data_IF_159697062281
#
_entry.id   IF_159697062281
#
_cell.length_a   1.000
_cell.length_b   1.000
_cell.length_c   1.000
_cell.angle_alpha   90.00
_cell.angle_beta   90.00
_cell.angle_gamma   90.00
#
_symmetry.space_group_name_H-M   'P 1'
#
loop_
_entity.id
_entity.type
_entity.pdbx_description
1 polymer ?
#
# COMPACT_ATOMS: atom_id res chain seq x y z
N UNK A 1 74.16 7.49 -53.76
CA UNK A 1 73.17 6.90 -54.72
C UNK A 1 71.83 6.14 -53.66
N UNK A 2 70.85 6.26 -54.69
CA UNK A 2 69.81 4.83 -54.19
C UNK A 2 68.98 4.86 -53.34
N UNK A 3 67.89 5.37 -53.77
CA UNK A 3 66.55 5.44 -53.58
C UNK A 3 66.04 3.78 -53.42
N UNK A 4 65.32 3.38 -52.46
CA UNK A 4 63.93 2.85 -52.98
C UNK A 4 63.48 1.92 -51.37
N UNK A 5 62.73 2.17 -50.83
CA UNK A 5 61.41 1.76 -51.45
C UNK A 5 60.24 1.75 -49.97
N UNK A 6 59.75 3.10 -50.42
CA UNK A 6 58.43 3.65 -49.86
C UNK A 6 57.22 3.24 -50.13
N UNK A 7 57.06 1.90 -50.32
CA UNK A 7 55.88 1.22 -50.38
C UNK A 7 54.69 0.09 -49.60
N UNK A 8 55.57 -0.30 -48.30
CA UNK A 8 55.33 -1.31 -47.53
C UNK A 8 54.15 -0.53 -46.51
N UNK A 9 54.41 0.72 -46.02
CA UNK A 9 53.85 0.85 -45.05
C UNK A 9 52.54 1.42 -44.97
N UNK A 10 52.10 2.07 -46.37
CA UNK A 10 50.74 2.37 -46.34
C UNK A 10 50.01 1.49 -47.11
N UNK A 11 50.09 0.29 -47.38
CA UNK A 11 49.25 -0.51 -47.79
C UNK A 11 48.46 -1.22 -46.07
N UNK A 12 49.28 -1.47 -45.59
CA UNK A 12 49.11 -2.43 -43.77
C UNK A 12 48.08 -1.21 -43.24
N UNK A 13 48.51 0.18 -43.41
CA UNK A 13 47.78 1.13 -42.61
C UNK A 13 46.33 1.48 -43.26
N UNK A 14 46.14 1.31 -44.81
CA UNK A 14 44.43 1.46 -45.33
C UNK A 14 43.96 0.33 -44.83
N UNK A 15 44.57 -1.05 -45.32
CA UNK A 15 43.93 -2.41 -44.59
C UNK A 15 43.27 -2.30 -43.11
N UNK A 16 43.78 -2.33 -42.47
CA UNK A 16 43.84 -1.63 -40.81
C UNK A 16 42.62 -0.56 -40.41
N UNK A 17 42.20 0.43 -41.40
CA UNK A 17 41.25 1.20 -41.74
C UNK A 17 40.00 0.85 -42.32
N UNK A 18 39.99 0.03 -43.35
CA UNK A 18 39.12 -0.42 -43.92
C UNK A 18 38.37 -1.76 -42.87
N UNK A 19 39.15 -2.01 -42.09
CA UNK A 19 39.16 -3.71 -41.65
C UNK A 19 38.32 -2.96 -40.17
N UNK A 20 38.86 -1.56 -39.79
CA UNK A 20 38.03 -0.60 -38.53
C UNK A 20 36.52 -0.05 -39.26
N UNK A 21 36.34 0.45 -40.36
CA UNK A 21 35.13 0.68 -41.02
C UNK A 21 34.32 -0.51 -40.98
N UNK A 22 34.57 -1.76 -41.70
CA UNK A 22 33.87 -2.40 -41.79
C UNK A 22 33.10 -3.32 -40.57
N UNK A 23 34.15 -3.16 -39.26
CA UNK A 23 33.67 -4.02 -38.10
C UNK A 23 32.88 -2.43 -37.37
N UNK A 24 33.03 -1.40 -37.61
CA UNK A 24 32.14 -0.30 -37.00
C UNK A 24 30.76 -0.65 -38.08
N UNK A 25 30.81 -0.72 -39.09
CA UNK A 25 29.43 -0.90 -40.13
C UNK A 25 28.62 -2.11 -39.25
N UNK A 26 29.54 -3.27 -38.91
CA UNK A 26 28.72 -4.44 -38.73
C UNK A 26 27.92 -4.02 -37.33
N UNK A 27 29.01 -3.21 -36.75
CA UNK A 27 27.96 -2.96 -34.91
C UNK A 27 27.25 -1.85 -35.06
N UNK A 28 27.25 -1.11 -35.79
CA UNK A 28 26.00 0.15 -36.52
C UNK A 28 25.01 -0.77 -37.13
N UNK A 29 24.60 -1.65 -37.71
CA UNK A 29 23.53 -2.69 -38.21
C UNK A 29 23.30 -3.91 -37.16
N UNK A 30 24.48 -4.21 -35.77
CA UNK A 30 23.55 -4.98 -34.71
C UNK A 30 22.77 -4.23 -34.23
N UNK A 31 22.98 -2.38 -33.47
CA UNK A 31 22.47 -1.92 -32.83
C UNK A 31 21.70 -1.51 -33.58
N UNK A 32 21.28 -1.23 -34.55
CA UNK A 32 19.73 -1.01 -35.31
C UNK A 32 18.77 -2.14 -35.30
N UNK A 33 19.65 -3.63 -35.90
CA UNK A 33 18.71 -4.55 -35.42
C UNK A 33 18.08 -4.67 -33.90
N UNK A 34 19.07 -4.38 -33.11
CA UNK A 34 18.41 -4.46 -31.95
C UNK A 34 17.22 -3.43 -31.50
N UNK A 35 17.70 -2.35 -31.65
CA UNK A 35 16.57 -1.37 -31.68
C UNK A 35 15.49 -1.22 -32.88
N UNK A 36 15.02 -2.00 -33.60
CA UNK A 36 14.00 -2.80 -34.43
C UNK A 36 13.68 -3.51 -34.10
N UNK A 37 14.19 -4.66 -33.21
CA UNK A 37 13.29 -5.54 -31.99
C UNK A 37 12.76 -5.13 -31.21
N UNK A 38 13.36 -3.98 -30.26
CA UNK A 38 12.74 -3.44 -29.30
C UNK A 38 11.34 -2.74 -29.75
N UNK A 39 11.53 -2.16 -30.46
CA UNK A 39 10.56 -1.29 -30.70
C UNK A 39 9.02 -1.80 -31.55
N UNK A 40 9.75 -3.32 -32.55
CA UNK A 40 8.70 -4.41 -32.79
C UNK A 40 7.94 -4.65 -31.28
N UNK A 41 8.64 -5.00 -30.50
CA UNK A 41 8.54 -5.98 -29.00
C UNK A 41 7.28 -4.80 -28.48
N UNK A 42 8.12 -3.29 -28.53
CA UNK A 42 7.34 -2.56 -27.54
C UNK A 42 5.84 -2.09 -28.54
N UNK A 43 5.92 -2.28 -29.53
CA UNK A 43 4.36 -2.44 -30.70
C UNK A 43 3.59 -3.58 -30.28
N UNK A 44 4.24 -4.53 -30.09
CA UNK A 44 3.29 -5.31 -29.71
C UNK A 44 2.80 -6.12 -28.55
N UNK A 45 3.36 -4.98 -27.48
CA UNK A 45 3.16 -5.40 -25.81
C UNK A 45 2.08 -4.38 -25.86
N UNK A 46 2.37 -3.13 -26.85
CA UNK A 46 1.43 -1.89 -26.84
C UNK A 46 0.08 -2.32 -27.62
N UNK A 47 -0.39 -2.85 -28.52
CA UNK A 47 -1.38 -3.96 -29.43
C UNK A 47 -1.98 -4.73 -28.46
N UNK A 48 -1.09 -5.27 -28.06
CA UNK A 48 -1.76 -6.74 -27.02
C UNK A 48 -2.64 -6.03 -25.48
N UNK A 49 -1.63 -5.22 -25.34
CA UNK A 49 -2.50 -4.09 -24.05
C UNK A 49 -3.69 -3.61 -24.29
N UNK A 50 -3.91 -3.34 -25.72
CA UNK A 50 -5.12 -2.18 -26.06
C UNK A 50 -5.84 -2.93 -26.92
N UNK A 51 -5.55 -3.98 -27.15
CA UNK A 51 -6.35 -5.02 -27.72
C UNK A 51 -6.95 -6.47 -26.73
N UNK A 52 -7.29 -6.05 -25.64
CA UNK A 52 -7.73 -6.60 -24.69
C UNK A 52 -9.62 -7.10 -25.34
N UNK A 53 -9.25 -7.95 -26.26
CA UNK A 53 -10.63 -8.98 -26.59
C UNK A 53 -9.93 -10.30 -26.18
N UNK A 54 -10.47 -10.76 -25.56
CA UNK A 54 -10.43 -12.59 -25.12
C UNK A 54 -10.32 -13.14 -26.12
N UNK A 55 -9.51 -13.76 -26.61
CA UNK A 55 -9.03 -14.89 -26.97
C UNK A 55 -8.62 -16.26 -26.29
N UNK A 56 -9.25 -17.12 -25.70
CA UNK A 56 -8.66 -18.16 -25.13
C UNK A 56 -8.05 -19.03 -26.05
N UNK A 57 -6.72 -19.50 -26.26
CA UNK A 57 -6.21 -20.20 -26.80
C UNK A 57 -6.14 -21.83 -26.48
N UNK A 58 -7.22 -22.03 -26.20
CA UNK A 58 -7.09 -23.75 -26.16
C UNK A 58 -8.44 -24.23 -26.06
N UNK A 59 -9.12 -24.77 -27.65
CA UNK A 59 -10.24 -25.55 -27.94
C UNK A 59 -9.74 -25.54 -29.37
N UNK A 60 -8.90 -26.86 -30.04
CA UNK A 60 -9.37 -27.34 -30.89
C UNK A 60 -9.10 -28.58 -30.74
N UNK A 61 -9.72 -29.50 -30.63
CA UNK A 61 -10.57 -30.78 -31.12
C UNK A 61 -10.60 -31.53 -29.94
N UNK A 62 -11.92 -31.61 -29.93
CA UNK A 62 -13.12 -32.45 -29.06
C UNK A 62 -13.85 -32.89 -29.84
N UNK A 63 -14.54 -34.60 -30.02
CA UNK A 63 -15.51 -34.40 -30.60
C UNK A 63 -16.88 -34.44 -30.11
N UNK A 64 -18.10 -34.86 -30.88
CA UNK A 64 -19.34 -34.58 -30.62
C UNK A 64 -19.94 -35.27 -29.96
N UNK A 65 -20.64 -35.16 -29.07
CA UNK A 65 -21.71 -36.08 -28.69
C UNK A 65 -23.14 -35.11 -28.42
N UNK A 66 -24.42 -35.34 -28.57
CA UNK A 66 -25.48 -34.78 -28.29
C UNK A 66 -26.46 -34.28 -27.37
N UNK A 67 -26.75 -33.45 -27.13
CA UNK A 67 -28.05 -33.16 -26.47
C UNK A 67 -28.51 -34.03 -24.99
N UNK A 68 -28.49 -33.33 -24.03
CA UNK A 68 -29.67 -33.06 -23.00
C UNK A 68 -29.57 -31.59 -22.26
N UNK A 69 -30.31 -31.05 -22.65
CA UNK A 69 -31.18 -29.62 -22.05
C UNK A 69 -31.57 -30.35 -20.65
N UNK A 70 -30.82 -28.96 -19.49
CA UNK A 70 -30.99 -28.64 -18.46
C UNK A 70 -30.82 -27.07 -18.67
N UNK A 71 -32.34 -26.82 -18.21
CA UNK A 71 -31.82 -25.32 -17.94
C UNK A 71 -31.46 -25.14 -16.42
N UNK A 72 -30.00 -24.69 -15.93
CA UNK A 72 -29.18 -24.09 -15.53
C UNK A 72 -29.56 -22.61 -15.45
N UNK A 73 -30.68 -22.43 -14.36
CA UNK A 73 -30.24 -20.84 -13.83
C UNK A 73 -28.69 -20.82 -13.13
N UNK A 74 -28.09 -19.98 -13.21
CA UNK A 74 -27.23 -19.71 -12.87
C UNK A 74 -27.16 -19.63 -11.15
N UNK A 75 -26.18 -20.36 -10.84
CA UNK A 75 -26.18 -20.84 -9.51
C UNK A 75 -25.78 -19.63 -8.76
N UNK A 76 -26.52 -18.93 -7.97
CA UNK A 76 -25.70 -18.12 -6.79
C UNK A 76 -24.37 -18.78 -6.57
N UNK A 77 -23.47 -18.26 -6.18
CA UNK A 77 -22.03 -18.29 -6.10
C UNK A 77 -22.47 -19.46 -4.31
N UNK A 78 -21.58 -21.07 -3.69
CA UNK A 78 -22.30 -21.16 -2.59
C UNK A 78 -21.84 -20.29 -1.12
N UNK A 79 -23.03 -19.76 -0.26
CA UNK A 79 -22.52 -19.03 0.73
C UNK A 79 -21.36 -19.01 1.77
N UNK A 80 -20.69 -19.52 1.10
CA UNK A 80 -19.25 -19.83 1.90
C UNK A 80 -17.99 -19.68 0.83
N UNK A 81 -18.25 -19.31 -0.16
CA UNK A 81 -16.70 -19.48 -0.99
C UNK A 81 -16.65 -18.16 -0.70
N UNK A 82 -14.84 -17.96 -0.43
CA UNK A 82 -14.37 -16.15 -0.06
C UNK A 82 -14.13 -15.34 -1.06
N UNK A 83 -15.02 -14.30 -1.25
CA UNK A 83 -14.69 -13.53 -1.77
C UNK A 83 -13.23 -13.03 -2.85
N UNK A 84 -12.42 -13.48 -3.49
CA UNK A 84 -11.21 -12.81 -4.10
C UNK A 84 -11.28 -11.76 -4.59
N UNK A 85 -11.88 -10.61 -3.98
CA UNK A 85 -11.08 -9.53 -4.44
C UNK A 85 -10.02 -8.91 -3.94
N UNK A 86 -10.12 -7.57 -4.64
CA UNK A 86 -8.56 -6.87 -4.04
C UNK A 86 -8.48 -6.45 -2.28
N UNK A 87 -9.71 -6.63 -1.75
CA UNK A 87 -9.69 -6.70 -0.35
C UNK A 87 -9.35 -8.43 0.05
N UNK A 88 -9.21 -8.97 -0.46
CA UNK A 88 -9.04 -10.40 -0.02
C UNK A 88 -7.62 -11.31 1.08
N UNK A 89 -6.63 -10.66 0.47
CA UNK A 89 -5.77 -10.69 2.05
C UNK A 89 -5.81 -9.64 3.05
N UNK A 90 -6.51 -8.38 2.91
CA UNK A 90 -6.71 -7.43 4.00
C UNK A 90 -7.90 -8.54 4.61
N UNK A 91 -8.88 -8.77 4.43
CA UNK A 91 -9.89 -9.12 5.26
C UNK A 91 -9.34 -10.84 5.82
N UNK A 92 -8.44 -11.50 5.42
CA UNK A 92 -7.49 -12.76 5.46
C UNK A 92 -6.49 -11.96 7.14
N UNK A 93 -6.09 -10.76 7.19
CA UNK A 93 -5.41 -10.39 7.95
C UNK A 93 -6.07 -9.85 8.98
N UNK A 94 -7.35 -9.10 8.97
CA UNK A 94 -7.89 -8.25 9.76
C UNK A 94 -8.93 -9.46 10.19
N UNK A 95 -9.05 -10.58 9.91
CA UNK A 95 -9.72 -11.71 10.34
C UNK A 95 -8.91 -12.25 11.24
N UNK A 96 -7.46 -12.60 11.11
CA UNK A 96 -6.28 -13.26 11.81
C UNK A 96 -5.94 -12.49 13.38
N UNK A 97 -6.23 -11.09 13.27
CA UNK A 97 -5.68 -9.92 14.29
C UNK A 97 -7.49 -9.93 15.22
N UNK A 98 -8.32 -9.60 14.52
CA UNK A 98 -9.08 -9.45 15.07
C UNK A 98 -9.68 -9.98 16.60
N UNK A 99 -9.95 -9.22 17.49
CA UNK A 99 -10.64 -9.59 18.56
C UNK A 99 -12.20 -10.37 17.97
N UNK A 100 -12.94 -11.22 19.42
CA UNK A 100 -13.86 -11.83 19.37
C UNK A 100 -15.24 -10.41 18.73
N UNK A 101 -15.03 -9.25 19.12
CA UNK A 101 -16.00 -8.18 18.91
C UNK A 101 -15.40 -7.41 17.30
N UNK A 102 -14.72 -8.51 16.75
CA UNK A 102 -14.08 -7.33 15.25
C UNK A 102 -13.13 -6.19 15.31
N UNK A 103 -12.74 -6.19 17.03
CA UNK A 103 -11.49 -5.22 16.72
C UNK A 103 -10.26 -5.37 16.79
N UNK A 104 -9.87 -4.80 15.73
CA UNK A 104 -8.29 -4.86 15.76
C UNK A 104 -7.45 -3.53 16.06
N UNK A 105 -6.00 -3.57 16.49
CA UNK A 105 -5.40 -2.86 17.16
C UNK A 105 -4.21 -2.54 15.56
N UNK A 106 -4.47 -1.32 15.53
CA UNK A 106 -4.03 -1.10 13.83
C UNK A 106 -2.61 -0.01 14.13
N UNK A 107 -1.49 -0.23 13.39
CA UNK A 107 -0.43 0.88 13.28
C UNK A 107 0.06 1.00 11.75
N UNK A 108 1.28 2.04 11.78
CA UNK A 108 1.74 2.17 10.00
C UNK A 108 3.37 1.69 10.58
N UNK A 109 3.74 1.27 9.68
CA UNK A 109 5.14 1.38 9.56
C UNK A 109 5.96 1.88 8.36
N UNK A 110 7.01 2.60 8.43
CA UNK A 110 7.70 2.69 6.80
C UNK A 110 9.32 2.63 7.11
N UNK A 111 9.93 2.18 6.16
CA UNK A 111 11.79 1.91 6.79
C UNK A 111 11.95 2.56 7.17
N UNK A 112 11.75 4.13 7.74
CA UNK A 112 12.71 5.30 8.55
C UNK A 112 12.40 4.36 10.11
N UNK A 113 10.56 4.21 10.34
CA UNK A 113 10.93 3.67 11.55
C UNK A 113 10.57 2.37 12.05
N UNK A 114 11.34 1.50 10.96
CA UNK A 114 11.98 0.17 11.20
C UNK A 114 12.99 -0.40 11.11
N UNK A 115 13.89 0.94 11.50
CA UNK A 115 15.20 0.21 11.76
C UNK A 115 15.49 -0.13 13.17
N UNK A 116 16.38 -1.40 13.04
CA UNK A 116 16.84 -2.25 14.40
C UNK A 116 16.96 -1.37 15.19
N UNK A 117 16.65 -1.07 16.22
CA UNK A 117 16.75 -0.25 18.01
C UNK A 117 16.48 0.79 17.67
N UNK A 118 15.16 1.38 16.76
CA UNK A 118 14.44 2.34 16.63
C UNK A 118 12.98 2.46 17.33
N UNK A 119 12.30 3.27 17.32
CA UNK A 119 10.88 3.47 17.69
C UNK A 119 9.91 2.60 17.72
N UNK A 120 10.03 1.56 16.39
CA UNK A 120 9.01 0.40 16.19
C UNK A 120 9.69 -0.26 17.43
N UNK A 121 10.33 -0.58 18.13
CA UNK A 121 11.09 -1.46 18.79
C UNK A 121 10.92 -1.53 20.42
N UNK A 122 10.62 0.05 20.35
CA UNK A 122 9.86 0.61 21.55
C UNK A 122 8.65 0.18 21.85
N UNK A 123 8.04 0.51 20.61
CA UNK A 123 7.15 0.60 20.63
C UNK A 123 6.14 -0.91 21.04
N UNK A 124 6.94 -1.82 20.53
CA UNK A 124 6.34 -3.09 20.48
C UNK A 124 7.11 -3.39 22.24
N UNK A 125 7.66 -3.14 22.51
CA UNK A 125 8.57 -3.34 24.17
C UNK A 125 7.79 -2.85 25.05
N UNK A 126 6.77 -1.11 24.62
CA UNK A 126 6.02 -0.80 25.50
C UNK A 126 4.77 -1.80 25.73
N UNK A 127 4.50 -2.66 24.52
CA UNK A 127 2.91 -3.44 24.98
C UNK A 127 3.64 -4.53 25.77
N UNK A 128 4.62 -5.45 25.34
CA UNK A 128 5.30 -6.32 26.69
C UNK A 128 5.70 -5.73 28.01
N UNK A 129 6.20 -4.76 28.57
CA UNK A 129 6.00 -4.78 29.32
C UNK A 129 5.06 -3.54 30.47
N UNK A 130 3.91 -3.38 29.53
CA UNK A 130 3.23 -2.25 29.98
C UNK A 130 2.26 -3.41 31.16
N UNK A 131 1.32 -2.40 32.01
CA UNK A 131 0.36 -3.43 32.89
C UNK A 131 -0.59 -4.01 32.06
N UNK A 132 -1.01 -4.98 31.76
CA UNK A 132 -2.02 -6.39 31.04
C UNK A 132 -1.86 -5.57 29.74
N UNK A 133 -0.90 -4.85 29.30
CA UNK A 133 -0.68 -4.88 27.55
C UNK A 133 -0.21 -5.74 26.40
N UNK A 134 0.97 -7.09 27.37
CA UNK A 134 1.09 -7.86 26.18
C UNK A 134 0.41 -8.43 26.04
N UNK A 135 -0.65 -9.01 26.08
CA UNK A 135 -2.23 -9.74 25.26
C UNK A 135 -2.60 -9.07 24.04
N UNK A 136 -2.75 -7.88 23.95
CA UNK A 136 -2.95 -6.95 22.92
C UNK A 136 -2.07 -6.83 21.73
N UNK A 137 -0.74 -7.39 21.80
CA UNK A 137 0.26 -7.81 20.53
C UNK A 137 -0.47 -9.01 19.53
N UNK A 138 -1.40 -9.75 20.46
CA UNK A 138 -2.06 -10.43 19.59
C UNK A 138 -3.11 -10.38 18.72
N UNK A 139 -3.52 -9.18 18.81
CA UNK A 139 -4.41 -8.01 18.11
C UNK A 139 -3.61 -6.93 17.37
N UNK A 140 -2.36 -6.66 17.26
CA UNK A 140 -1.65 -6.08 16.45
C UNK A 140 -1.60 -6.15 14.78
N UNK A 141 -2.42 -5.51 14.18
CA UNK A 141 -1.87 -5.81 12.81
C UNK A 141 -1.00 -3.99 12.36
N UNK A 142 -0.17 -5.04 11.72
CA UNK A 142 1.03 -3.59 11.62
C UNK A 142 0.78 -3.49 9.41
N UNK A 143 0.46 -2.35 9.57
CA UNK A 143 0.40 -1.90 7.67
C UNK A 143 1.43 -1.23 7.66
N UNK A 144 2.47 -1.71 6.54
CA UNK A 144 3.81 -1.82 6.14
C UNK A 144 3.38 -1.02 4.58
N UNK A 145 3.80 0.55 4.74
CA UNK A 145 3.98 0.78 3.34
C UNK A 145 5.13 0.71 2.17
N UNK A 146 6.13 -0.32 2.95
CA UNK A 146 7.32 -0.34 2.00
C UNK A 146 7.84 -1.85 2.02
N UNK A 147 8.62 -2.42 1.58
CA UNK A 147 9.32 -4.13 1.91
C UNK A 147 9.73 -4.19 2.75
N UNK A 148 10.65 -3.69 3.21
CA UNK A 148 12.25 -3.54 4.11
C UNK A 148 11.17 -3.27 5.65
N UNK A 149 10.23 -2.53 5.90
CA UNK A 149 9.20 -1.97 6.97
C UNK A 149 8.28 -3.83 7.06
N UNK A 150 8.11 -4.14 5.98
CA UNK A 150 7.12 -5.47 5.80
C UNK A 150 7.85 -6.55 6.32
N UNK A 151 9.28 -6.34 5.69
CA UNK A 151 9.76 -7.76 6.47
C UNK A 151 10.79 -7.77 7.76
N UNK A 152 10.83 -6.69 8.20
CA UNK A 152 10.97 -6.20 9.93
C UNK A 152 9.37 -6.74 10.70
N UNK A 153 8.74 -6.03 9.96
CA UNK A 153 7.44 -6.18 10.82
C UNK A 153 6.87 -8.03 10.71
N UNK A 154 7.27 -9.09 9.77
CA UNK A 154 6.97 -10.04 9.99
C UNK A 154 8.04 -10.77 10.50
N UNK A 155 9.28 -10.34 10.64
CA UNK A 155 10.28 -11.19 12.06
C UNK A 155 9.74 -11.07 13.38
N UNK A 156 9.20 -9.48 14.12
CA UNK A 156 9.33 -9.33 15.01
C UNK A 156 7.50 -9.28 16.04
N UNK A 157 6.27 -9.43 14.63
CA UNK A 157 5.05 -9.71 15.23
C UNK A 157 4.69 -10.48 14.30
N UNK A 158 2.89 -10.45 14.83
CA UNK A 158 2.03 -11.98 14.54
C UNK A 158 1.87 -11.87 12.91
N UNK A 159 1.19 -10.71 12.86
CA UNK A 159 -0.01 -9.81 11.75
C UNK A 159 0.91 -8.90 11.39
N UNK A 160 1.29 -8.35 9.93
CA UNK A 160 1.83 -7.36 9.27
C UNK A 160 0.80 -7.42 7.95
N UNK A 161 0.76 -6.67 7.49
CA UNK A 161 -0.28 -6.63 5.85
C UNK A 161 0.78 -5.27 5.02
N UNK A 162 0.93 -5.78 4.01
CA UNK A 162 1.41 -5.09 3.48
C UNK A 162 0.71 -4.08 2.27
N UNK A 163 0.64 -2.26 2.73
CA UNK A 163 -0.19 -1.76 1.84
C UNK A 163 0.52 -1.31 0.37
N UNK A 164 0.02 -1.64 -0.78
CA UNK A 164 0.74 -1.35 -1.96
C UNK A 164 0.25 0.06 -2.16
N UNK A 165 0.71 0.68 -2.13
CA UNK A 165 0.57 2.39 -2.81
C UNK A 165 1.38 2.69 -3.93
N UNK A 166 0.49 3.58 -4.99
CA UNK A 166 1.43 4.31 -6.27
C UNK A 166 3.00 4.74 -5.82
N UNK A 167 2.67 5.27 -4.18
CA UNK A 167 3.79 6.01 -3.92
C UNK A 167 4.75 5.02 -2.78
N UNK A 168 4.68 3.96 -2.89
CA UNK A 168 5.32 2.92 -1.87
C UNK A 168 6.76 3.67 -1.53
N UNK A 169 7.40 3.59 -2.77
CA UNK A 169 8.91 3.96 -2.46
C UNK A 169 9.50 5.19 -2.17
N UNK A 170 8.57 6.46 -2.67
CA UNK A 170 8.52 7.91 -1.48
C UNK A 170 8.19 7.49 -0.17
N UNK A 171 6.69 6.90 0.26
CA UNK A 171 6.76 6.55 1.49
C UNK A 171 7.63 5.88 2.30
N UNK A 172 8.31 5.23 2.24
CA UNK A 172 9.26 4.45 3.01
C UNK A 172 10.11 4.89 3.41
N UNK A 173 10.74 6.57 2.93
CA UNK A 173 11.85 7.19 3.40
C UNK A 173 10.69 7.95 5.06
N UNK A 174 11.50 8.99 5.39
CA UNK A 174 10.81 10.10 6.13
C UNK A 174 10.18 11.03 5.43
N UNK A 175 8.60 11.04 5.75
CA UNK A 175 7.76 11.96 5.00
C UNK A 175 7.89 13.67 5.97
N UNK A 176 9.07 14.25 5.76
CA UNK A 176 9.02 15.07 7.09
C UNK A 176 7.66 16.24 6.46
N UNK A 177 7.27 16.74 7.93
CA UNK A 177 5.66 17.43 8.00
C UNK A 177 5.84 18.22 7.39
N UNK A 178 4.29 18.11 6.66
CA UNK A 178 3.71 19.26 5.40
C UNK A 178 4.13 19.07 4.10
N UNK A 179 4.89 18.56 4.17
CA UNK A 179 5.14 17.90 2.33
C UNK A 179 4.55 17.31 1.87
N UNK A 180 4.39 17.49 0.44
CA UNK A 180 3.06 17.25 -0.28
C UNK A 180 3.04 15.08 -0.40
N UNK A 181 4.40 14.90 -0.33
CA UNK A 181 4.46 13.42 0.39
C UNK A 181 3.80 12.72 1.33
N UNK A 182 4.04 13.83 2.58
CA UNK A 182 2.93 13.42 3.64
C UNK A 182 1.87 13.85 3.67
N UNK A 183 1.48 14.71 2.78
CA UNK A 183 -0.37 15.01 2.69
C UNK A 183 -1.17 13.97 2.23
N UNK A 184 -0.23 13.06 1.28
CA UNK A 184 -0.62 12.38 0.43
C UNK A 184 -0.43 10.81 1.35
N UNK A 185 0.44 10.45 2.10
CA UNK A 185 0.32 9.54 3.07
C UNK A 185 -0.55 9.68 3.94
N UNK A 186 -1.25 11.05 4.53
CA UNK A 186 -1.88 11.08 5.66
C UNK A 186 -3.55 10.99 5.22
N UNK A 187 -3.62 11.09 3.69
CA UNK A 187 -5.13 10.95 3.46
C UNK A 187 -5.20 9.38 2.87
N UNK A 188 -3.87 8.63 2.01
CA UNK A 188 -4.12 7.15 2.17
C UNK A 188 -4.15 6.32 3.30
N UNK A 189 -3.82 7.03 4.37
CA UNK A 189 -4.10 6.17 5.47
C UNK A 189 -5.53 6.47 6.49
N UNK A 190 -6.10 7.89 5.91
CA UNK A 190 -7.23 7.80 6.71
C UNK A 190 -8.25 7.43 5.22
N UNK A 191 -8.18 7.21 4.28
CA UNK A 191 -8.88 6.28 3.25
C UNK A 191 -8.60 4.98 3.47
N UNK A 192 -7.41 4.58 4.06
CA UNK A 192 -7.09 2.80 4.16
C UNK A 192 -8.12 2.64 5.67
N UNK A 193 -8.45 3.57 6.76
CA UNK A 193 -9.35 3.20 7.56
C UNK A 193 -10.74 3.42 6.93
N UNK A 194 -10.79 4.39 6.45
CA UNK A 194 -12.82 3.90 5.83
C UNK A 194 -12.39 2.22 5.27
N UNK A 195 -11.79 1.88 4.70
CA UNK A 195 -11.99 0.58 4.30
C UNK A 195 -12.12 -0.22 5.23
N UNK A 196 -11.42 -0.47 6.26
CA UNK A 196 -11.56 -1.36 7.45
C UNK A 196 -12.68 -1.33 7.91
N UNK A 197 -13.61 0.21 8.23
CA UNK A 197 -14.88 0.40 8.50
C UNK A 197 -15.70 -0.22 7.92
N UNK A 198 -15.62 -0.15 6.21
CA UNK A 198 -16.85 -0.41 5.24
C UNK A 198 -16.42 -2.52 5.01
N UNK A 199 -15.29 -2.98 5.39
CA UNK A 199 -15.56 -4.21 5.61
C UNK A 199 -15.68 -4.79 7.39
N UNK A 200 -16.32 -3.89 7.82
CA UNK A 200 -17.21 -4.36 9.30
C UNK A 200 -16.08 -4.73 10.23
N UNK A 201 -15.01 -3.77 10.72
CA UNK A 201 -13.95 -4.04 11.66
C UNK A 201 -14.14 -2.97 12.44
N UNK A 202 -13.91 -2.66 14.02
CA UNK A 202 -13.64 -2.12 14.86
C UNK A 202 -12.39 -1.51 14.88
N UNK A 203 -11.92 -0.29 14.71
CA UNK A 203 -9.67 -0.59 15.47
C UNK A 203 -10.10 0.13 16.21
N UNK A 204 -8.94 0.49 17.19
CA UNK A 204 -7.81 1.26 17.25
C UNK A 204 -6.93 1.51 16.96
N UNK A 205 -6.46 2.86 16.19
CA UNK A 205 -5.25 3.41 15.74
C UNK A 205 -4.69 3.71 16.58
N UNK A 206 -3.48 3.47 16.32
CA UNK A 206 -2.09 4.16 16.82
C UNK A 206 -1.03 4.42 16.18
N UNK A 207 -0.56 5.83 16.07
CA UNK A 207 0.57 5.85 15.50
C UNK A 207 2.00 4.90 16.40
N UNK A 208 3.00 4.47 15.53
CA UNK A 208 4.29 4.20 16.40
C UNK A 208 5.08 5.32 17.36
N UNK A 209 4.81 5.65 17.62
CA UNK A 209 5.21 6.66 18.54
C UNK A 209 4.87 6.77 19.58
N UNK A 210 3.39 6.15 19.64
CA UNK A 210 2.88 5.97 21.24
C UNK A 210 3.08 4.91 22.05
N UNK A 211 3.26 4.57 22.83
CA UNK A 211 3.76 3.99 24.16
C UNK A 211 2.43 3.35 24.63
N UNK A 212 2.93 2.29 25.20
CA UNK A 212 1.16 1.30 25.69
C UNK A 212 1.54 0.81 27.11
N UNK A 213 1.61 1.91 28.18
CA UNK A 213 1.80 1.49 29.48
C UNK A 213 0.69 0.61 30.43
N UNK A 214 -0.77 0.97 29.70
CA UNK A 214 -1.95 0.53 30.08
C UNK A 214 -2.84 0.03 29.39
N UNK A 215 -3.90 -1.29 29.76
CA UNK A 215 -4.98 -1.14 28.83
C UNK A 215 -5.75 -0.29 28.39
N UNK A 216 -6.17 0.28 27.47
CA UNK A 216 -6.84 1.75 27.27
C UNK A 216 -8.41 0.71 27.06
N UNK A 217 -8.65 -0.48 26.82
CA UNK A 217 -10.07 -0.84 26.41
C UNK A 217 -11.40 -0.38 27.79
N UNK A 218 -10.54 -0.43 29.02
CA UNK A 218 -11.90 -0.43 30.13
C UNK A 218 -12.04 1.02 30.09
N UNK A 219 -11.24 2.01 29.19
CA UNK A 219 -11.52 3.23 29.49
C UNK A 219 -11.88 3.92 28.25
N UNK A 220 -12.35 3.01 27.10
CA UNK A 220 -13.22 3.69 26.27
C UNK A 220 -14.62 3.44 26.80
N UNK A 221 -15.68 4.65 25.79
CA UNK A 221 -16.95 4.85 26.53
C UNK A 221 -17.73 3.75 25.51
N UNK A 222 -18.51 2.93 26.07
CA UNK A 222 -19.22 2.05 25.54
C UNK A 222 -20.24 2.42 24.35
N UNK A 223 -20.84 3.33 24.19
CA UNK A 223 -21.93 4.37 23.37
C UNK A 223 -21.00 4.98 22.63
N UNK A 224 -19.97 5.19 22.18
CA UNK A 224 -19.43 6.40 21.20
C UNK A 224 -18.73 5.19 19.84
N UNK A 225 -19.23 5.69 18.96
CA UNK A 225 -18.68 5.67 17.61
C UNK A 225 -16.97 5.59 17.15
N UNK A 226 -17.30 7.30 17.83
CA UNK A 226 -15.86 7.51 17.54
C UNK A 226 -14.98 8.52 18.72
N UNK A 227 -13.81 7.88 18.87
CA UNK A 227 -13.31 8.56 20.28
C UNK A 227 -11.85 8.71 19.67
N UNK A 228 -10.68 9.70 19.86
CA UNK A 228 -9.80 10.24 19.58
C UNK A 228 -9.28 10.89 20.51
N UNK A 229 -7.59 11.05 20.26
CA UNK A 229 -6.75 11.64 21.61
C UNK A 229 -7.31 13.27 21.46
N UNK A 230 -6.44 14.01 22.11
CA UNK A 230 -6.57 15.14 21.74
C UNK A 230 -5.00 16.34 21.98
N UNK A 231 -4.80 16.73 21.28
CA UNK A 231 -3.35 18.21 21.38
C UNK A 231 -3.91 19.09 22.80
N UNK A 232 -5.13 19.38 22.74
CA UNK A 232 -5.50 20.76 23.85
C UNK A 232 -6.66 19.98 24.31
N UNK A 233 -6.78 19.63 25.69
CA UNK A 233 -8.06 19.15 26.51
C UNK A 233 -8.32 20.39 27.22
N UNK A 234 -9.32 20.62 27.25
CA UNK A 234 -10.58 22.12 27.55
C UNK A 234 -11.10 21.40 29.19
N UNK A 235 -11.13 19.72 29.33
CA UNK A 235 -11.71 19.59 31.03
C UNK A 235 -12.61 18.97 30.63
N UNK A 236 -13.60 19.19 29.17
CA UNK A 236 -14.59 18.41 28.74
C UNK A 236 -14.51 17.06 28.09
N UNK A 237 -14.18 16.20 28.20
CA UNK A 237 -14.25 15.02 26.44
C UNK A 237 -15.29 15.09 26.12
N UNK A 238 -16.34 15.52 25.66
CA UNK A 238 -17.68 15.41 25.27
C UNK A 238 -17.56 16.75 24.19
N UNK A 239 -16.80 18.01 24.33
CA UNK A 239 -16.73 19.35 23.96
C UNK A 239 -15.95 18.59 22.79
N UNK A 240 -16.61 19.08 21.60
CA UNK A 240 -15.88 19.26 20.35
C UNK A 240 -14.89 20.12 19.91
N UNK A 241 -15.13 21.39 20.81
CA UNK A 241 -13.78 22.32 21.06
C UNK A 241 -12.46 21.62 21.56
N UNK A 242 -12.14 20.54 21.95
CA UNK A 242 -11.15 19.93 21.78
C UNK A 242 -10.31 19.96 20.45
N UNK A 243 -8.87 19.85 20.46
CA UNK A 243 -8.59 19.94 18.91
C UNK A 243 -7.94 18.80 18.89
N UNK A 244 -8.24 17.82 18.01
CA UNK A 244 -8.14 16.07 17.75
C UNK A 244 -6.43 16.21 17.42
N UNK A 245 -6.08 14.71 18.07
CA UNK A 245 -5.19 14.47 17.78
C UNK A 245 -5.06 13.28 16.64
N UNK A 246 -4.83 12.43 16.02
CA UNK A 246 -5.22 11.81 15.00
C UNK A 246 -4.04 10.41 15.37
N UNK A 247 -3.61 10.33 15.79
CA UNK A 247 -2.35 9.35 16.68
C UNK A 247 -2.95 8.28 17.05
N UNK A 248 -4.12 8.40 18.28
CA UNK A 248 -4.35 7.76 18.88
C UNK A 248 -6.40 7.28 19.19
N UNK A 249 -7.14 6.78 18.31
CA UNK A 249 -8.34 6.53 18.28
C UNK A 249 -8.88 5.48 18.05
N UNK A 250 -10.45 5.09 18.96
CA UNK A 250 -11.06 4.49 18.83
C UNK A 250 -12.50 4.28 17.72
N UNK A 251 -12.52 3.56 17.18
CA UNK A 251 -13.39 3.65 15.81
C UNK A 251 -14.49 2.36 15.97
N UNK A 252 -15.53 2.33 15.85
CA UNK A 252 -16.67 1.42 15.63
C UNK A 252 -16.96 1.24 14.27
N UNK A 253 -17.30 0.37 13.29
CA UNK A 253 -17.62 -0.23 12.00
C UNK A 253 -19.08 0.18 12.56
N UNK A 254 -19.81 1.35 11.97
CA UNK A 254 -21.33 1.11 11.91
C UNK A 254 -21.72 1.90 10.40
N UNK A 255 -22.91 1.99 9.87
CA UNK A 255 -23.12 3.09 8.53
C UNK A 255 -22.73 4.35 9.26
N UNK A 256 -22.41 5.51 10.57
CA UNK A 256 -22.62 5.95 10.30
C UNK A 256 -20.82 6.79 10.47
N UNK A 257 -20.20 5.95 11.31
CA UNK A 257 -18.61 6.44 11.21
C UNK A 257 -18.25 5.49 9.64
N UNK A 258 -18.71 4.87 8.84
CA UNK A 258 -18.42 4.81 7.59
C UNK A 258 -18.48 5.76 6.62
N UNK A 259 -20.08 6.47 6.78
CA UNK A 259 -20.24 7.63 5.62
C UNK A 259 -19.31 8.96 6.26
N UNK A 260 -19.28 9.04 7.69
CA UNK A 260 -18.33 10.36 8.14
C UNK A 260 -17.39 9.69 7.58
N UNK A 261 -16.38 8.65 7.76
CA UNK A 261 -14.84 8.73 6.85
C UNK A 261 -14.88 8.93 5.77
N UNK A 262 -16.07 8.57 4.55
CA UNK A 262 -16.27 8.27 3.58
C UNK A 262 -16.02 10.68 3.37
N UNK A 263 -17.15 10.93 4.22
CA UNK A 263 -16.87 12.83 3.86
C UNK A 263 -15.56 13.51 4.03
N UNK A 264 -15.00 12.84 5.49
CA UNK A 264 -13.80 13.48 5.69
C UNK A 264 -12.62 12.53 4.79
N UNK A 265 -12.61 11.52 4.31
CA UNK A 265 -11.65 11.53 2.43
C UNK A 265 -12.23 12.58 1.73
N UNK A 266 -13.15 13.19 1.51
CA UNK A 266 -14.27 13.51 0.35
C UNK A 266 -13.47 15.26 0.24
N UNK A 267 -13.51 15.31 1.73
CA UNK A 267 -13.21 16.78 1.79
C UNK A 267 -11.79 17.24 1.86
N UNK A 268 -10.54 16.50 1.85
CA UNK A 268 -9.55 16.39 0.84
C UNK A 268 -9.00 17.50 -0.38
N UNK A 269 -10.25 17.58 -1.11
CA UNK A 269 -10.37 18.23 -2.26
C UNK A 269 -11.01 19.74 -1.46
N UNK A 270 -11.31 19.67 -0.74
CA UNK A 270 -12.12 21.65 -0.18
C UNK A 270 -10.70 22.09 0.35
N UNK A 271 -9.61 21.14 0.98
CA UNK A 271 -8.85 21.90 1.73
C UNK A 271 -7.24 21.06 1.29
N UNK A 272 -6.85 21.46 -0.11
CA UNK A 272 -5.70 20.22 -0.32
C UNK A 272 -4.98 20.81 0.13
N UNK A 273 -4.11 21.72 0.87
CA UNK A 273 -3.28 21.97 1.73
C UNK A 273 -3.28 21.88 2.91
N UNK A 274 -4.21 20.95 3.62
CA UNK A 274 -4.22 20.77 4.62
C UNK A 274 -4.21 19.05 5.09
N UNK A 275 -3.55 18.33 6.10
CA UNK A 275 -3.47 17.04 6.02
C UNK A 275 -4.96 16.80 7.36
N UNK A 276 -5.36 15.65 7.34
CA UNK A 276 -6.41 14.64 7.21
C UNK A 276 -6.89 15.14 9.02
N UNK A 277 -5.75 15.68 9.81
CA UNK A 277 -6.37 15.58 11.38
C UNK A 277 -6.59 17.54 11.08
N UNK A 278 -5.97 18.24 10.71
CA UNK A 278 -6.52 19.55 10.08
C UNK A 278 -8.14 19.70 9.75
N UNK A 279 -8.49 18.59 9.05
CA UNK A 279 -9.67 18.88 8.25
C UNK A 279 -10.71 18.28 9.44
N UNK A 280 -10.33 17.16 10.06
CA UNK A 280 -10.86 17.18 10.80
C UNK A 280 -11.72 17.95 12.01
N UNK A 281 -10.70 18.75 12.55
CA UNK A 281 -10.98 19.99 13.05
C UNK A 281 -11.43 21.20 12.58
N UNK A 282 -12.12 21.15 10.92
CA UNK A 282 -12.44 22.08 10.66
C UNK A 282 -14.28 21.33 10.50
N UNK A 283 -14.24 20.05 10.22
CA UNK A 283 -15.45 19.37 9.81
C UNK A 283 -16.14 18.67 10.50
N UNK A 284 -15.65 18.45 11.80
CA UNK A 284 -16.36 18.09 12.91
C UNK A 284 -18.01 18.86 13.73
N UNK A 285 -17.71 19.44 13.23
CA UNK A 285 -19.43 20.47 13.39
C UNK A 285 -19.94 20.52 12.06
N UNK A 286 -19.56 19.89 11.33
CA UNK A 286 -20.91 19.57 9.48
C UNK A 286 -21.43 18.70 9.81
N UNK A 287 -22.84 18.89 9.25
CA UNK A 287 -23.34 17.53 8.86
C UNK A 287 -22.91 17.37 7.72
N UNK A 288 -23.00 16.09 7.58
CA UNK A 288 -22.90 15.12 6.23
C UNK A 288 -23.62 13.72 6.04
#
# INVERSE_FOLDING_TARGET
DGKSSNSNSKSSSMGAIIMKGLEYARNVKVVVAIFVVLVSCCLLLYYSSNNNNNYNFGQLLSFSSPFHSLNATPADPPPNEPVHDEFYELRKALKAAATQDKTVILTTLNDAWAEPNNIFDIFLESFRIGNNTARLLNHLLVIAVDAKAYLRCQALVRHCYFFKSNHSKELAHEARFMTPIYLEMMWERLDFLRIILTLGYNFVFTDTDIMWFRDPFPHFYPDIDFQTSCDAFNGNPADLNNAPNNGFNFVRSNRRTVEFYKFWVSSRWKYPRLHEQNVFNKIKHSSY
#
